data_IF_960730697933
#
_entry.id   IF_960730697933
#
_cell.length_a   1.000
_cell.length_b   1.000
_cell.length_c   1.000
_cell.angle_alpha   90.00
_cell.angle_beta   90.00
_cell.angle_gamma   90.00
#
_symmetry.space_group_name_H-M   'P 1'
#
loop_
_entity.id
_entity.type
_entity.pdbx_description
1 polymer ?
#
# COMPACT_ATOMS: atom_id res chain seq x y z
N UNK A 1 -7.46 12.24 2.34
CA UNK A 1 -5.93 12.23 1.89
C UNK A 1 -5.59 13.98 1.66
N UNK A 2 -6.48 14.06 1.23
CA UNK A 2 -6.46 16.04 0.57
C UNK A 2 -5.89 16.72 1.97
N UNK A 3 -7.24 16.53 2.75
CA UNK A 3 -6.48 17.01 4.27
C UNK A 3 -5.08 16.66 5.18
N UNK A 4 -4.77 15.19 5.16
CA UNK A 4 -3.71 14.56 5.66
C UNK A 4 -2.75 14.48 4.76
N UNK A 5 -2.47 15.03 3.58
CA UNK A 5 -1.29 14.87 2.64
C UNK A 5 -1.04 15.83 1.24
N UNK A 6 -2.35 16.08 0.61
CA UNK A 6 -2.38 16.55 -1.36
C UNK A 6 -2.40 17.84 -0.90
N UNK A 7 -2.77 18.46 -0.30
CA UNK A 7 -2.83 19.76 0.34
C UNK A 7 -1.99 20.27 0.70
N UNK A 8 -0.58 19.22 1.03
CA UNK A 8 0.37 19.94 1.83
C UNK A 8 1.53 19.81 0.84
N UNK A 9 1.66 19.21 -0.12
CA UNK A 9 2.45 19.18 -1.13
C UNK A 9 2.72 19.42 -2.54
N UNK A 10 3.22 19.59 -3.37
CA UNK A 10 3.07 20.44 -4.93
C UNK A 10 2.50 19.30 -5.63
N UNK A 11 1.92 18.50 -5.84
CA UNK A 11 0.94 17.49 -6.86
C UNK A 11 0.10 17.94 -7.34
N UNK A 12 0.03 17.70 -8.53
CA UNK A 12 -0.75 18.68 -9.67
C UNK A 12 -1.79 17.69 -9.43
N UNK A 13 -3.33 18.70 -9.02
CA UNK A 13 -4.53 17.50 -8.62
C UNK A 13 -4.92 16.68 -9.97
N UNK A 14 -4.32 16.64 -11.17
CA UNK A 14 -4.83 16.05 -12.31
C UNK A 14 -4.01 15.14 -12.26
N UNK A 15 -3.14 14.62 -11.56
CA UNK A 15 -2.33 13.76 -10.99
C UNK A 15 -2.76 12.63 -9.85
N UNK A 16 -4.08 12.97 -9.26
CA UNK A 16 -4.29 12.52 -8.56
C UNK A 16 -4.98 11.62 -8.92
N UNK A 17 -5.56 10.45 -8.59
CA UNK A 17 -6.27 9.48 -9.30
C UNK A 17 -6.84 8.60 -7.81
N UNK A 18 -8.31 8.81 -7.58
CA UNK A 18 -8.97 7.81 -6.51
C UNK A 18 -10.58 7.29 -6.96
N UNK A 19 -10.70 5.86 -6.75
CA UNK A 19 -12.16 5.53 -7.07
C UNK A 19 -13.04 6.48 -6.95
N UNK A 20 -13.94 6.79 -7.72
CA UNK A 20 -15.28 7.22 -6.81
C UNK A 20 -16.52 6.29 -6.47
N UNK A 21 -16.56 5.95 -4.97
CA UNK A 21 -17.13 5.33 -4.29
C UNK A 21 -18.81 5.79 -4.46
N UNK A 22 -19.08 6.86 -5.30
CA UNK A 22 -20.54 7.34 -5.66
C UNK A 22 -20.80 7.11 -7.14
N UNK A 23 -19.67 6.22 -7.77
CA UNK A 23 -20.47 6.48 -9.01
C UNK A 23 -21.34 5.86 -9.58
N UNK A 24 -21.92 6.52 -10.49
CA UNK A 24 -23.30 5.58 -10.98
C UNK A 24 -23.16 4.33 -11.13
N UNK A 25 -22.26 3.98 -11.77
CA UNK A 25 -21.59 2.91 -11.99
C UNK A 25 -20.43 2.10 -11.60
N UNK A 26 -20.41 1.49 -10.44
CA UNK A 26 -19.33 1.04 -9.86
C UNK A 26 -18.40 0.11 -10.48
N UNK A 27 -18.83 -0.43 -11.41
CA UNK A 27 -17.86 -1.75 -12.63
C UNK A 27 -17.65 -0.71 -13.16
N UNK A 28 -17.94 0.46 -13.75
CA UNK A 28 -17.01 0.63 -14.95
C UNK A 28 -16.44 1.79 -14.21
N UNK A 29 -16.46 2.31 -12.76
CA UNK A 29 -15.42 3.27 -12.17
C UNK A 29 -14.47 2.23 -11.88
N UNK A 30 -14.79 1.07 -11.40
CA UNK A 30 -13.64 0.21 -11.50
C UNK A 30 -12.57 0.35 -12.48
N UNK A 31 -13.05 -0.22 -14.05
CA UNK A 31 -12.82 -0.19 -14.78
C UNK A 31 -12.12 0.63 -15.67
N UNK A 32 -12.67 2.05 -15.00
CA UNK A 32 -11.87 3.16 -15.31
C UNK A 32 -10.27 3.38 -14.98
N UNK A 33 -10.28 3.17 -13.40
CA UNK A 33 -8.99 2.96 -12.76
C UNK A 33 -8.29 2.15 -13.06
N UNK A 34 -8.75 0.91 -13.13
CA UNK A 34 -7.26 -0.33 -14.05
C UNK A 34 -7.03 0.92 -15.23
N UNK A 35 -7.90 1.25 -16.34
CA UNK A 35 -7.31 2.17 -17.59
C UNK A 35 -6.61 3.36 -16.83
N UNK A 36 -6.63 4.03 -16.04
CA UNK A 36 -5.82 5.03 -15.39
C UNK A 36 -4.53 4.87 -15.29
N UNK A 37 -4.18 3.39 -14.43
CA UNK A 37 -3.01 2.75 -14.27
C UNK A 37 -2.66 2.32 -15.16
N UNK A 38 -2.94 1.43 -16.17
CA UNK A 38 -2.58 1.43 -17.38
C UNK A 38 -1.91 2.42 -18.18
N UNK A 39 -2.83 3.42 -18.35
CA UNK A 39 -2.30 4.71 -19.50
C UNK A 39 -1.03 5.34 -18.56
N UNK A 40 -1.02 5.29 -17.46
CA UNK A 40 0.33 6.00 -16.87
C UNK A 40 1.51 5.31 -17.02
N UNK A 41 1.53 3.96 -17.34
CA UNK A 41 2.30 3.03 -17.70
C UNK A 41 2.44 1.98 -16.34
N UNK A 42 1.93 1.48 -16.01
CA UNK A 42 1.25 0.71 -14.76
C UNK A 42 2.02 1.72 -13.55
N UNK A 43 2.44 1.07 -11.95
CA UNK A 43 2.61 1.04 -10.92
C UNK A 43 3.89 1.14 -10.56
N UNK A 44 5.17 2.04 -10.40
CA UNK A 44 6.48 1.99 -10.08
C UNK A 44 6.66 1.50 -8.57
N UNK A 45 5.71 2.21 -7.20
CA UNK A 45 5.95 2.08 -6.17
C UNK A 45 4.34 1.97 -5.48
N UNK A 46 4.56 0.70 -5.18
CA UNK A 46 2.76 0.61 -4.25
C UNK A 46 3.19 1.02 -3.00
N UNK A 47 2.48 1.58 -1.83
CA UNK A 47 3.01 1.69 -0.89
C UNK A 47 1.56 1.27 -0.02
N UNK A 48 1.40 -0.01 0.67
CA UNK A 48 0.55 -0.39 1.31
C UNK A 48 0.58 -0.65 2.69
N UNK A 49 -0.30 -0.74 3.65
CA UNK A 49 -0.43 -1.23 4.72
C UNK A 49 -0.55 -2.55 4.99
N UNK A 50 -1.36 -3.55 6.05
CA UNK A 50 -1.50 -4.63 6.26
C UNK A 50 -2.96 -4.93 7.22
N UNK A 51 -3.86 -4.96 6.59
CA UNK A 51 -4.68 -5.70 7.67
C UNK A 51 -4.72 -6.71 9.03
N UNK A 52 -5.66 -6.49 9.97
CA UNK A 52 -5.21 -7.65 11.34
C UNK A 52 -5.44 -9.03 10.48
N UNK A 53 -6.87 -9.00 9.92
CA UNK A 53 -6.55 -10.01 9.40
C UNK A 53 -5.40 -10.66 7.97
N UNK A 54 -4.60 -10.02 7.32
CA UNK A 54 -3.53 -10.24 6.36
C UNK A 54 -4.24 -9.61 5.11
N UNK A 55 -5.37 -8.62 5.28
CA UNK A 55 -5.48 -8.15 3.77
C UNK A 55 -4.68 -6.83 3.08
N UNK A 56 -4.78 -6.99 1.77
CA UNK A 56 -3.88 -5.53 1.52
C UNK A 56 -4.98 -5.04 0.88
N UNK A 57 -4.89 -3.65 0.73
CA UNK A 57 -6.40 -2.87 -0.11
C UNK A 57 -7.41 -3.55 0.80
N UNK A 58 -8.41 -3.19 0.39
CA UNK A 58 -9.36 -4.03 1.10
C UNK A 58 -9.55 -5.60 0.51
N UNK A 59 -8.82 -6.44 0.25
CA UNK A 59 -8.81 -7.48 -0.05
C UNK A 59 -8.88 -8.67 0.80
N UNK A 60 -10.45 -8.96 1.87
CA UNK A 60 -10.41 -9.72 2.29
C UNK A 60 -10.28 -11.24 2.61
N UNK A 61 -10.24 -11.99 3.74
CA UNK A 61 -10.28 -13.09 3.56
C UNK A 61 -10.78 -13.95 2.53
N UNK A 62 -10.01 -14.93 1.59
CA UNK A 62 -11.01 -15.83 0.17
C UNK A 62 -10.90 -15.04 -0.88
N UNK A 63 -10.84 -13.44 -0.73
CA UNK A 63 -10.37 -12.65 -2.40
C UNK A 63 -9.18 -13.31 -3.25
N UNK A 64 -9.73 -13.68 -4.67
CA UNK A 64 -8.62 -14.04 -5.30
C UNK A 64 -7.54 -13.47 -5.13
N UNK A 65 -5.91 -14.03 -5.51
CA UNK A 65 -5.00 -13.46 -5.69
C UNK A 65 -4.97 -12.73 -6.82
N UNK A 66 -5.63 -13.15 -7.57
CA UNK A 66 -5.29 -12.74 -9.06
C UNK A 66 -6.74 -11.86 -9.38
N UNK A 67 -7.34 -11.08 -8.81
CA UNK A 67 -8.73 -10.60 -8.63
C UNK A 67 -7.74 -9.25 -9.01
N UNK A 68 -8.50 -8.23 -9.79
CA UNK A 68 -8.78 -6.90 -10.58
C UNK A 68 -9.32 -5.97 -9.29
N UNK A 69 -9.31 -4.94 -9.80
CA UNK A 69 -10.12 -3.86 -8.93
C UNK A 69 -11.60 -3.79 -9.41
N UNK A 70 -11.98 -3.93 -7.73
CA UNK A 70 -13.68 -4.39 -7.74
C UNK A 70 -14.10 -3.99 -6.81
N UNK A 71 -15.42 -3.84 -6.24
CA UNK A 71 -16.45 -3.41 -5.34
C UNK A 71 -16.04 -4.68 -4.52
N UNK A 72 -15.94 -4.39 -3.37
CA UNK A 72 -15.48 -5.63 -2.26
C UNK A 72 -16.57 -5.42 -1.20
N UNK A 73 -17.37 -5.85 -0.51
CA UNK A 73 -17.94 -6.27 0.78
C UNK A 73 -17.03 -6.87 2.04
N UNK A 74 -17.23 -5.76 2.97
CA UNK A 74 -16.48 -5.57 4.12
C UNK A 74 -16.61 -6.28 4.87
N UNK A 75 -15.59 -7.24 5.48
CA UNK A 75 -15.97 -8.08 6.64
C UNK A 75 -16.27 -7.33 8.23
N UNK A 76 -16.69 -7.96 9.10
CA UNK A 76 -17.18 -7.71 10.29
C UNK A 76 -15.78 -6.94 11.16
N UNK A 77 -14.82 -7.60 11.06
CA UNK A 77 -13.46 -7.02 11.66
C UNK A 77 -13.43 -5.80 11.09
N UNK A 78 -13.01 -5.70 9.81
CA UNK A 78 -12.91 -4.27 9.33
C UNK A 78 -14.16 -3.32 9.33
N UNK A 79 -14.93 -3.57 9.57
CA UNK A 79 -15.95 -2.97 10.27
C UNK A 79 -15.81 -2.52 11.39
N UNK A 80 -15.63 -2.96 12.32
CA UNK A 80 -15.27 -3.09 13.74
C UNK A 80 -13.94 -2.19 14.21
N UNK A 81 -13.09 -2.23 13.60
CA UNK A 81 -11.88 -1.83 13.49
C UNK A 81 -11.56 -0.65 12.96
N UNK A 82 -12.64 -0.11 11.64
CA UNK A 82 -13.06 1.22 10.86
C UNK A 82 -14.11 1.67 11.78
N UNK A 83 -15.03 1.39 13.06
CA UNK A 83 -15.97 1.99 13.61
C UNK A 83 -15.28 3.49 14.30
N UNK A 84 -14.03 3.04 14.93
CA UNK A 84 -13.28 4.13 15.39
C UNK A 84 -13.66 5.67 14.89
N UNK A 85 -13.61 5.71 13.53
CA UNK A 85 -13.73 6.53 12.49
C UNK A 85 -15.28 7.25 12.19
N UNK A 86 -16.01 6.60 12.91
CA UNK A 86 -17.52 6.57 12.31
C UNK A 86 -18.16 6.96 13.94
N UNK A 87 -17.63 6.87 14.73
CA UNK A 87 -18.26 7.69 16.33
C UNK A 87 -18.02 6.54 17.18
N UNK A 88 -17.43 5.09 16.91
CA UNK A 88 -17.62 4.00 17.15
C UNK A 88 -18.97 3.37 16.92
N UNK A 89 -19.83 3.48 15.84
CA UNK A 89 -20.85 2.80 15.53
C UNK A 89 -20.69 2.25 14.51
N UNK A 90 -20.84 0.90 14.29
CA UNK A 90 -20.59 0.01 13.24
C UNK A 90 -21.54 0.34 12.17
N UNK A 91 -22.75 0.61 12.50
CA UNK A 91 -23.98 0.86 11.50
C UNK A 91 -23.75 1.78 10.37
N UNK A 92 -22.41 2.84 10.95
CA UNK A 92 -22.32 4.43 10.23
C UNK A 92 -21.16 4.11 9.36
N UNK A 93 -20.45 2.51 9.49
CA UNK A 93 -19.69 2.11 8.52
C UNK A 93 -20.04 1.14 7.45
N UNK A 94 -19.58 2.18 6.09
CA UNK A 94 -20.09 2.03 4.24
C UNK A 94 -19.49 0.28 4.39
N UNK A 95 -20.53 -0.76 4.01
CA UNK A 95 -20.95 -2.04 4.18
C UNK A 95 -19.86 -2.74 3.01
N UNK A 96 -19.63 -1.66 2.10
CA UNK A 96 -18.95 -1.88 0.98
C UNK A 96 -17.79 -1.19 0.06
N UNK A 97 -16.74 -1.39 -0.38
CA UNK A 97 -15.49 -0.29 -0.99
C UNK A 97 -15.33 -1.12 -2.24
N UNK A 98 -14.39 0.01 -3.21
CA UNK A 98 -13.89 0.02 -4.37
C UNK A 98 -12.37 -0.44 -3.58
N UNK A 99 -11.97 -1.29 -4.29
CA UNK A 99 -10.60 -1.80 -3.78
C UNK A 99 -10.04 -2.17 -5.38
N UNK A 100 -8.57 -1.65 -5.49
CA UNK A 100 -7.50 -2.64 -6.36
C UNK A 100 -7.80 -3.52 -6.01
N UNK A 101 -7.25 -4.86 -6.84
CA UNK A 101 -7.02 -6.35 -6.33
C UNK A 101 -6.14 -6.60 -6.29
N UNK A 102 -5.81 -7.94 -5.96
CA UNK A 102 -4.38 -8.38 -5.25
C UNK A 102 -3.15 -8.91 -6.47
N UNK A 103 -4.17 -9.11 -7.64
CA UNK A 103 -3.00 -8.86 -8.98
C UNK A 103 -2.92 -7.59 -9.76
N UNK A 104 -4.05 -6.69 -9.45
CA UNK A 104 -3.37 -5.04 -9.53
C UNK A 104 -2.41 -4.20 -8.51
N UNK A 105 -2.20 -4.97 -7.45
CA UNK A 105 -1.01 -4.57 -6.77
C UNK A 105 0.29 -5.20 -7.29
N UNK A 106 -0.24 -6.32 -7.02
CA UNK A 106 1.10 -7.38 -7.89
C UNK A 106 1.66 -6.98 -9.60
N UNK A 107 1.30 -6.23 -10.41
CA UNK A 107 1.79 -5.80 -11.14
C UNK A 107 2.70 -4.54 -11.18
N UNK A 108 2.94 -3.73 -10.01
CA UNK A 108 3.86 -2.49 -9.39
C UNK A 108 5.23 -2.73 -9.66
N UNK A 109 5.99 -2.42 -9.61
CA UNK A 109 7.21 -2.27 -9.95
C UNK A 109 7.95 -2.80 -8.64
N UNK A 110 7.69 -2.43 -7.43
CA UNK A 110 7.75 -2.51 -6.18
C UNK A 110 6.72 -1.87 -5.66
N UNK A 111 6.58 -3.33 -3.95
CA UNK A 111 5.79 -2.79 -3.11
C UNK A 111 6.62 -2.60 -1.64
N UNK A 112 5.95 -1.51 -1.05
CA UNK A 112 6.74 -1.30 0.08
C UNK A 112 5.49 -1.31 0.95
N UNK A 113 5.45 -2.51 2.01
CA UNK A 113 4.42 -2.41 3.18
C UNK A 113 4.92 -1.64 4.43
N UNK A 114 3.96 -1.63 5.13
CA UNK A 114 4.11 -0.80 6.43
C UNK A 114 3.12 -1.33 7.37
N UNK A 115 3.49 -2.23 8.55
CA UNK A 115 3.43 -2.82 9.54
C UNK A 115 3.74 -2.46 11.03
N UNK A 116 3.26 -1.61 11.55
CA UNK A 116 3.08 -1.33 13.38
C UNK A 116 2.30 -1.36 14.61
N UNK A 117 2.58 -1.66 15.51
CA UNK A 117 1.86 -2.51 16.59
C UNK A 117 1.17 -3.82 16.76
N UNK A 118 1.52 -4.34 17.89
CA UNK A 118 1.13 -5.28 18.12
C UNK A 118 -0.10 -6.44 17.70
N UNK A 119 -0.75 -5.97 17.37
CA UNK A 119 -2.41 -5.55 16.68
C UNK A 119 -2.22 -6.02 15.19
N UNK A 120 -0.89 -6.18 14.31
CA UNK A 120 -0.64 -6.21 13.55
C UNK A 120 0.18 -7.45 13.76
N UNK A 121 0.61 -8.24 14.83
CA UNK A 121 2.13 -9.25 14.75
C UNK A 121 1.27 -10.39 13.80
N UNK A 122 0.09 -10.91 14.47
CA UNK A 122 -0.08 -12.26 13.83
C UNK A 122 -0.21 -12.15 11.96
N UNK A 123 -0.76 -11.21 11.76
CA UNK A 123 -0.82 -10.54 10.09
C UNK A 123 0.47 -10.69 9.50
N UNK A 124 1.21 -9.94 9.93
CA UNK A 124 2.74 -10.30 9.16
C UNK A 124 3.89 -11.67 9.50
N UNK A 125 3.23 -12.41 10.63
CA UNK A 125 3.59 -13.50 10.50
C UNK A 125 2.82 -14.57 9.65
N UNK A 126 1.67 -14.45 9.42
CA UNK A 126 0.94 -15.04 8.39
C UNK A 126 1.17 -15.33 6.78
N UNK A 127 1.88 -13.55 6.69
CA UNK A 127 1.80 -12.78 5.70
C UNK A 127 3.40 -13.08 5.03
N UNK A 128 4.15 -13.87 5.88
CA UNK A 128 6.07 -13.70 5.99
C UNK A 128 6.48 -14.93 6.02
N UNK A 129 5.84 -16.10 7.06
CA UNK A 129 6.51 -17.17 7.48
C UNK A 129 5.29 -18.83 7.62
N UNK A 130 3.67 -18.35 6.76
CA UNK A 130 2.96 -19.66 6.59
C UNK A 130 2.98 -19.25 4.81
N UNK A 131 2.92 -20.67 3.98
CA UNK A 131 2.45 -20.66 2.83
C UNK A 131 1.63 -19.53 1.95
N UNK A 132 1.69 -19.34 0.91
CA UNK A 132 0.51 -18.94 0.29
C UNK A 132 -0.72 -18.86 0.33
N UNK A 133 -1.92 -18.19 0.88
CA UNK A 133 -3.53 -18.55 0.95
C UNK A 133 -3.99 -16.90 1.08
N UNK A 134 -5.04 -17.38 0.08
CA UNK A 134 -6.13 -16.27 -0.65
C UNK A 134 -6.96 -15.86 1.02
N UNK A 135 -6.34 -16.59 2.17
CA UNK A 135 -7.07 -16.25 3.55
C UNK A 135 -6.09 -15.33 3.81
N UNK A 136 -5.12 -14.84 3.84
CA UNK A 136 -3.91 -13.57 4.15
C UNK A 136 -3.27 -13.09 3.06
N UNK A 137 -4.40 -12.86 2.32
CA UNK A 137 -3.96 -12.27 0.56
C UNK A 137 -2.40 -11.53 0.46
N UNK A 138 -1.75 -10.69 2.28
CA UNK A 138 -0.61 -10.26 2.05
C UNK A 138 0.36 -11.29 1.96
N UNK A 139 0.16 -12.71 2.02
CA UNK A 139 1.16 -13.91 1.73
C UNK A 139 1.39 -14.35 0.13
N UNK A 140 0.67 -13.27 -0.53
CA UNK A 140 1.06 -13.29 -2.24
C UNK A 140 2.40 -12.56 -2.62
N UNK A 141 2.83 -11.54 -1.31
CA UNK A 141 4.08 -11.16 -1.90
C UNK A 141 5.36 -11.46 -1.76
N UNK A 142 5.19 -13.01 -1.41
CA UNK A 142 6.26 -13.47 -1.56
C UNK A 142 6.51 -14.53 -2.61
N UNK A 143 5.66 -13.90 -3.61
CA UNK A 143 5.36 -14.19 -5.35
C UNK A 143 6.11 -12.98 -5.57
N UNK A 144 6.47 -12.08 -5.03
CA UNK A 144 6.86 -10.31 -5.61
C UNK A 144 8.14 -10.49 -5.71
N UNK A 145 8.51 -9.87 -6.89
CA UNK A 145 10.18 -10.03 -7.15
C UNK A 145 10.33 -8.56 -6.28
N UNK A 146 9.90 -7.86 -5.97
CA UNK A 146 10.54 -6.54 -5.21
C UNK A 146 9.31 -6.18 -4.46
N UNK A 147 9.84 -6.44 -2.97
CA UNK A 147 8.84 -6.50 -1.95
C UNK A 147 9.30 -5.82 -0.43
N UNK A 148 9.62 -4.97 -0.22
CA UNK A 148 9.80 -4.47 0.89
C UNK A 148 9.09 -4.50 2.12
N UNK A 149 9.21 -4.97 3.50
CA UNK A 149 8.37 -4.87 4.55
C UNK A 149 8.93 -4.23 5.80
N UNK A 150 8.33 -2.54 5.93
CA UNK A 150 9.01 -2.44 7.19
C UNK A 150 7.61 -2.16 8.51
N UNK A 151 8.41 -3.13 9.40
CA UNK A 151 8.20 -3.55 10.52
C UNK A 151 8.80 -3.03 11.27
N UNK A 152 7.77 -2.43 12.40
CA UNK A 152 8.29 -1.78 13.84
C UNK A 152 8.29 -3.39 15.11
N UNK A 153 8.62 -2.77 15.86
CA UNK A 153 9.10 -4.33 17.02
C UNK A 153 7.78 -4.91 17.33
N UNK A 154 6.91 -4.11 17.69
CA UNK A 154 5.42 -4.86 18.25
C UNK A 154 5.04 -5.40 16.98
N UNK A 155 4.71 -5.50 15.67
CA UNK A 155 4.03 -6.28 14.63
C UNK A 155 5.24 -7.26 14.12
N UNK A 156 6.71 -7.16 14.74
CA UNK A 156 7.38 -8.70 14.43
C UNK A 156 7.14 -9.79 15.74
N UNK A 157 6.57 -9.29 16.97
CA UNK A 157 6.35 -10.23 18.28
C UNK A 157 6.09 -11.64 17.56
N UNK A 158 5.59 -11.85 16.83
CA UNK A 158 4.99 -13.23 16.18
C UNK A 158 5.85 -14.21 15.15
N UNK A 159 6.97 -13.58 15.47
CA UNK A 159 7.67 -14.01 13.98
C UNK A 159 8.96 -14.79 14.62
N UNK A 160 9.34 -15.89 14.23
CA UNK A 160 10.18 -16.60 14.72
C UNK A 160 11.90 -15.78 15.01
N UNK A 161 12.16 -15.68 16.40
CA UNK A 161 13.39 -15.25 16.54
C UNK A 161 14.05 -15.34 15.60
N UNK A 162 14.66 -16.33 14.68
CA UNK A 162 15.23 -16.66 13.49
C UNK A 162 15.15 -15.83 12.54
N UNK A 163 14.23 -15.56 12.29
CA UNK A 163 13.42 -14.69 11.33
C UNK A 163 14.18 -13.31 11.71
N UNK A 164 13.42 -12.58 12.82
CA UNK A 164 13.96 -11.24 13.32
C UNK A 164 15.75 -11.12 12.97
N UNK A 165 16.03 -12.26 13.80
CA UNK A 165 17.79 -11.98 13.93
C UNK A 165 18.47 -11.79 12.15
N UNK A 166 17.33 -13.16 11.46
CA UNK A 166 18.31 -12.92 10.10
C UNK A 166 18.41 -11.25 9.51
N UNK A 167 16.64 -10.66 9.66
CA UNK A 167 16.32 -9.41 8.78
C UNK A 167 17.43 -8.25 9.58
N UNK A 168 17.49 -8.32 10.96
CA UNK A 168 18.37 -7.54 12.08
C UNK A 168 19.34 -7.31 11.69
N UNK A 169 20.15 -8.27 11.21
CA UNK A 169 21.86 -8.84 10.86
C UNK A 169 21.60 -7.96 9.43
N UNK A 170 20.99 -7.68 8.53
CA UNK A 170 20.70 -6.85 7.28
C UNK A 170 20.64 -5.24 7.20
N UNK A 171 19.91 -5.36 8.60
CA UNK A 171 19.39 -3.41 8.70
C UNK A 171 20.87 -2.81 8.56
N UNK A 172 22.27 -3.04 9.04
CA UNK A 172 23.39 -1.93 8.90
C UNK A 172 23.10 -1.55 7.43
N UNK A 173 23.16 -2.48 6.38
CA UNK A 173 23.01 -2.51 4.82
C UNK A 173 21.71 -1.57 4.53
N UNK A 174 20.79 -1.82 4.99
CA UNK A 174 19.42 -0.87 4.79
C UNK A 174 19.57 0.48 4.92
N UNK A 175 20.08 0.81 6.02
CA UNK A 175 20.53 1.87 6.80
C UNK A 175 21.40 2.68 5.92
N UNK A 176 22.74 2.19 5.18
CA UNK A 176 23.56 2.60 4.44
C UNK A 176 22.79 3.09 3.18
N UNK A 177 22.01 2.26 2.79
CA UNK A 177 21.29 2.94 1.22
C UNK A 177 20.28 3.78 1.67
N UNK A 178 19.57 4.02 3.09
CA UNK A 178 18.93 5.10 3.37
C UNK A 178 19.44 6.30 3.63
N UNK A 179 20.57 6.18 4.33
CA UNK A 179 21.46 7.53 4.10
C UNK A 179 22.26 8.02 3.14
N UNK A 180 22.08 7.62 1.91
CA UNK A 180 22.65 8.05 0.83
C UNK A 180 21.88 9.09 0.14
N UNK A 181 20.23 8.65 0.32
CA UNK A 181 19.03 9.53 -0.17
C UNK A 181 19.50 10.95 -0.16
N UNK A 182 19.90 11.66 -0.90
CA UNK A 182 20.26 13.12 -0.84
C UNK A 182 18.80 13.70 -1.40
N UNK A 183 18.02 14.38 -0.39
CA UNK A 183 17.20 15.58 -0.32
C UNK A 183 17.25 16.02 -1.87
N UNK A 184 16.07 16.36 -2.58
CA UNK A 184 15.89 16.63 -3.58
C UNK A 184 16.40 18.39 -3.80
N UNK A 185 16.43 19.25 -2.36
CA UNK A 185 16.30 20.70 -2.52
C UNK A 185 18.47 20.53 -2.05
N UNK A 186 18.70 19.19 -2.05
CA UNK A 186 20.45 19.30 -2.09
C UNK A 186 20.67 18.42 -2.91
N UNK A 187 20.41 18.26 -3.91
CA UNK A 187 20.69 17.59 -5.35
C UNK A 187 21.14 18.43 -5.88
N UNK A 188 22.50 18.39 -6.86
CA UNK A 188 22.61 19.55 -7.91
C UNK A 188 21.79 19.60 -8.68
N UNK A 189 21.51 20.48 -9.31
CA UNK A 189 20.76 20.92 -10.37
C UNK A 189 21.85 20.97 -12.27
N UNK A 190 21.37 19.58 -12.56
CA UNK A 190 21.58 19.05 -13.61
C UNK A 190 20.73 19.36 -14.89
N UNK A 191 20.58 20.01 -14.59
CA UNK A 191 19.76 21.10 -15.96
C UNK A 191 21.00 21.23 -17.02
N UNK A 192 21.40 19.94 -17.87
CA UNK A 192 21.90 20.33 -18.69
C UNK A 192 20.88 21.21 -19.81
N UNK A 193 21.13 22.43 -19.91
CA UNK A 193 19.26 23.14 -21.01
C UNK A 193 20.02 22.87 -22.12
N UNK A 194 18.42 22.19 -22.68
CA UNK A 194 18.44 21.79 -24.06
C UNK A 194 17.04 21.95 -24.48
N UNK A 195 16.34 23.66 -23.65
CA UNK A 195 15.84 24.42 -24.11
C UNK A 195 15.46 25.61 -23.15
N UNK A 196 15.61 26.63 -23.32
CA UNK A 196 15.63 27.73 -22.70
C UNK A 196 13.90 28.00 -21.60
N UNK A 197 13.39 27.11 -20.48
CA UNK A 197 12.73 27.88 -20.12
C UNK A 197 12.89 27.60 -18.48
N UNK A 198 13.88 29.00 -17.61
CA UNK A 198 14.01 28.80 -15.97
C UNK A 198 12.79 28.61 -15.51
N UNK A 199 12.50 27.64 -14.73
CA UNK A 199 12.18 28.08 -13.12
C UNK A 199 12.76 26.93 -12.49
N UNK A 200 13.97 27.72 -11.90
CA UNK A 200 14.23 26.92 -10.90
C UNK A 200 13.92 27.72 -9.15
N UNK A 201 12.85 27.31 -8.76
CA UNK A 201 12.12 27.46 -7.74
C UNK A 201 13.55 28.23 -6.80
N UNK A 202 13.21 29.39 -6.45
CA UNK A 202 13.13 29.95 -5.13
C UNK A 202 12.36 30.33 -4.29
#
# INVERSE_FOLDING_TARGET
>A
MFENLFSHIDIDPLNIDIPNGQAPSLLDECNRYEEAIRNAGGIDLFVSGIGSDGHLAFNEPGSSLNSRTRVQALNNETILANSRFFQNDCSQVPIKAITVGVGTLMEAKEILVLASGSHKALAVHKAVEKGISHMCTASALQSHNNCIWLVDEEASQELKVKTVNFYRSQLPEYHKILSNITPLHQQPCNITNNNNNKNCLN
#
